data_IF_817748288233
#
_entry.id   IF_817748288233
#
_cell.length_a   1.000
_cell.length_b   1.000
_cell.length_c   1.000
_cell.angle_alpha   90.00
_cell.angle_beta   90.00
_cell.angle_gamma   90.00
#
_symmetry.space_group_name_H-M   'P 1'
#
loop_
_entity.id
_entity.type
_entity.pdbx_description
1 polymer ?
#
# COMPACT_ATOMS: atom_id res chain seq x y z
N UNK A 1 -58.52 -3.36 -12.42
CA UNK A 1 -57.48 -3.16 -12.93
C UNK A 1 -56.58 -4.27 -12.88
N UNK A 2 -55.70 -4.74 -14.14
CA UNK A 2 -54.79 -5.97 -13.94
C UNK A 2 -54.27 -6.19 -13.35
N UNK A 3 -53.77 -7.68 -12.06
CA UNK A 3 -52.62 -8.37 -11.90
C UNK A 3 -51.56 -8.73 -12.94
N UNK A 4 -50.73 -7.96 -12.99
CA UNK A 4 -49.49 -8.76 -13.64
C UNK A 4 -49.19 -9.69 -13.11
N UNK A 5 -49.23 -11.00 -13.69
CA UNK A 5 -48.42 -12.19 -13.30
C UNK A 5 -47.15 -12.23 -14.06
N UNK A 6 -46.09 -12.34 -12.97
CA UNK A 6 -44.98 -12.61 -12.97
C UNK A 6 -44.22 -13.70 -14.22
N UNK A 7 -43.43 -13.70 -15.23
CA UNK A 7 -42.58 -14.81 -15.64
C UNK A 7 -41.03 -14.61 -15.57
N UNK A 8 -40.27 -15.14 -14.45
CA UNK A 8 -39.23 -15.64 -14.32
C UNK A 8 -38.72 -16.43 -14.74
N UNK A 9 -38.26 -16.65 -15.97
CA UNK A 9 -37.54 -17.83 -16.97
C UNK A 9 -36.04 -18.40 -15.91
N UNK A 10 -36.03 -19.15 -14.81
CA UNK A 10 -35.33 -19.67 -14.63
C UNK A 10 -34.70 -20.77 -15.11
N UNK A 11 -33.31 -20.93 -16.18
CA UNK A 11 -32.50 -21.47 -17.15
C UNK A 11 -31.92 -22.56 -16.13
N UNK A 12 -32.57 -23.56 -15.53
CA UNK A 12 -31.80 -24.60 -14.46
C UNK A 12 -31.38 -25.36 -15.26
N UNK A 13 -30.15 -25.00 -15.57
CA UNK A 13 -29.06 -26.08 -15.97
C UNK A 13 -28.46 -27.24 -14.90
N UNK A 14 -29.14 -28.36 -14.81
CA UNK A 14 -28.83 -29.57 -14.40
C UNK A 14 -27.54 -29.56 -14.20
N UNK A 15 -26.42 -29.20 -13.43
CA UNK A 15 -25.14 -29.67 -13.74
C UNK A 15 -25.29 -31.05 -12.89
N UNK A 16 -25.27 -32.58 -13.73
CA UNK A 16 -24.81 -33.88 -12.84
C UNK A 16 -23.62 -33.43 -12.22
N UNK A 17 -23.59 -33.65 -11.29
CA UNK A 17 -21.67 -33.20 -10.14
C UNK A 17 -21.93 -34.88 -9.98
N UNK A 18 -20.79 -35.71 -10.78
CA UNK A 18 -20.48 -36.79 -10.22
C UNK A 18 -19.98 -36.77 -9.59
N UNK A 19 -19.59 -37.31 -8.11
CA UNK A 19 -18.81 -37.51 -6.87
C UNK A 19 -17.62 -37.62 -7.06
N UNK A 20 -17.15 -37.86 -8.04
CA UNK A 20 -15.90 -38.20 -7.87
C UNK A 20 -14.86 -36.74 -8.57
N UNK A 21 -15.85 -36.08 -8.99
CA UNK A 21 -14.77 -34.82 -9.87
C UNK A 21 -14.41 -33.63 -8.93
N UNK A 22 -13.94 -34.00 -7.78
CA UNK A 22 -13.05 -32.91 -6.99
C UNK A 22 -11.81 -33.03 -6.99
N UNK A 23 -11.09 -32.50 -8.21
CA UNK A 23 -9.54 -32.20 -7.86
C UNK A 23 -9.03 -31.75 -6.73
N UNK A 24 -8.67 -32.84 -6.24
CA UNK A 24 -7.28 -32.48 -4.80
C UNK A 24 -6.53 -32.05 -5.36
N UNK A 25 -5.72 -30.46 -5.38
CA UNK A 25 -4.84 -30.43 -5.52
C UNK A 25 -3.73 -29.87 -3.99
N UNK A 26 -3.79 -31.14 -3.40
CA UNK A 26 -2.51 -30.99 -2.55
C UNK A 26 -0.88 -31.14 -3.05
N UNK A 27 -0.81 -29.80 -3.79
CA UNK A 27 0.70 -29.72 -4.11
C UNK A 27 1.68 -30.12 -2.65
N UNK A 28 1.77 -31.34 -3.61
CA UNK A 28 3.03 -32.12 -2.42
C UNK A 28 4.18 -30.59 -2.40
N UNK A 29 4.01 -30.16 -1.37
CA UNK A 29 5.04 -29.00 -0.95
C UNK A 29 6.61 -29.83 -1.35
N UNK A 30 7.51 -29.68 -2.40
CA UNK A 30 8.60 -29.71 -3.00
C UNK A 30 9.55 -29.58 -1.63
N UNK A 31 10.11 -30.21 -0.89
CA UNK A 31 11.33 -29.96 0.02
C UNK A 31 12.32 -29.70 0.12
N UNK A 32 12.63 -29.41 -1.22
CA UNK A 32 13.60 -28.74 -1.97
C UNK A 32 13.26 -27.42 -2.87
N UNK A 33 12.13 -26.34 -2.10
CA UNK A 33 11.76 -25.33 -2.51
C UNK A 33 13.08 -24.20 -0.99
N UNK A 34 14.21 -24.28 -1.90
CA UNK A 34 15.04 -23.21 -1.72
C UNK A 34 14.26 -22.03 -2.03
N UNK A 35 13.78 -21.72 -0.62
CA UNK A 35 13.02 -19.91 -0.68
C UNK A 35 13.99 -19.41 -0.60
N UNK A 36 14.35 -18.96 -1.51
CA UNK A 36 15.57 -17.68 -1.66
C UNK A 36 15.46 -16.40 -0.59
N UNK A 37 15.66 -15.95 0.54
CA UNK A 37 14.54 -14.58 1.22
C UNK A 37 14.74 -13.50 -0.37
N UNK A 38 13.38 -13.74 -0.05
CA UNK A 38 13.36 -12.46 -1.13
C UNK A 38 14.18 -10.52 -0.31
N UNK A 39 14.09 -9.86 -1.39
CA UNK A 39 14.69 -8.82 -1.29
C UNK A 39 14.09 -8.12 -0.01
N UNK A 40 14.83 -7.86 1.20
CA UNK A 40 14.72 -7.06 1.83
C UNK A 40 13.70 -5.57 2.03
N UNK A 41 13.44 -4.99 2.55
CA UNK A 41 12.89 -3.58 2.33
C UNK A 41 12.19 -3.01 3.98
N UNK A 42 13.43 -1.61 3.79
CA UNK A 42 12.94 -0.60 4.96
C UNK A 42 12.15 0.13 4.73
N UNK A 43 11.21 0.63 5.70
CA UNK A 43 10.05 1.56 5.47
C UNK A 43 9.83 2.50 5.91
N UNK A 44 9.52 4.27 5.38
CA UNK A 44 9.40 5.18 6.09
C UNK A 44 8.17 5.89 5.52
N UNK A 45 7.88 6.94 6.63
CA UNK A 45 6.53 8.10 6.21
C UNK A 45 7.36 9.70 6.67
N UNK A 46 7.51 10.07 5.62
CA UNK A 46 7.25 11.44 5.62
C UNK A 46 5.87 12.19 5.93
N UNK A 47 5.64 13.13 6.37
CA UNK A 47 4.29 13.76 6.64
C UNK A 47 4.67 15.44 6.89
N UNK A 48 3.78 15.96 5.31
CA UNK A 48 3.90 17.00 5.52
C UNK A 48 2.55 17.90 5.78
N UNK A 49 2.49 18.75 6.70
CA UNK A 49 1.02 19.31 7.46
C UNK A 49 1.43 20.72 7.28
N UNK A 50 0.23 21.30 6.66
CA UNK A 50 -0.63 22.67 6.76
C UNK A 50 -1.31 23.44 7.71
N UNK A 51 -1.19 23.72 8.69
CA UNK A 51 -2.28 24.28 9.30
C UNK A 51 -2.26 25.57 9.96
N UNK A 52 -1.07 26.00 10.86
CA UNK A 52 -0.63 27.84 10.53
C UNK A 52 0.51 28.21 10.39
N UNK A 53 1.14 26.80 10.65
CA UNK A 53 2.65 27.00 10.00
C UNK A 53 3.38 25.58 9.24
N UNK A 54 3.25 25.38 8.12
CA UNK A 54 4.57 24.49 7.42
C UNK A 54 5.59 23.60 8.83
N UNK A 55 4.59 22.30 8.68
CA UNK A 55 5.86 21.15 9.71
C UNK A 55 5.79 20.25 8.77
N UNK A 56 7.30 19.52 8.42
CA UNK A 56 7.29 18.61 8.09
C UNK A 56 8.50 17.25 8.67
N UNK A 57 8.00 16.27 9.20
CA UNK A 57 9.14 15.17 9.57
C UNK A 57 8.88 14.11 8.69
N UNK A 58 10.17 12.91 9.01
CA UNK A 58 9.99 11.97 8.40
C UNK A 58 9.87 10.66 9.69
N UNK A 59 9.52 9.65 9.66
CA UNK A 59 9.54 8.47 10.67
C UNK A 59 10.10 7.35 9.89
N UNK A 60 11.02 6.53 10.46
CA UNK A 60 11.59 5.19 10.21
C UNK A 60 12.48 4.38 10.60
N UNK A 61 12.63 3.44 10.90
CA UNK A 61 13.81 2.69 11.56
C UNK A 61 14.95 2.95 10.99
N UNK A 62 15.07 3.09 9.48
CA UNK A 62 16.64 3.19 8.86
C UNK A 62 16.55 4.46 8.01
N UNK A 63 15.34 5.58 8.78
CA UNK A 63 16.23 7.13 8.24
C UNK A 63 17.21 7.19 9.13
N UNK A 64 18.17 7.59 9.15
CA UNK A 64 19.15 8.21 9.64
C UNK A 64 18.93 10.22 10.31
N UNK A 65 19.71 10.14 11.25
CA UNK A 65 19.45 11.66 11.58
C UNK A 65 19.57 12.45 11.30
N UNK A 66 20.50 12.73 10.15
CA UNK A 66 20.62 13.47 9.22
C UNK A 66 19.34 13.54 8.12
N UNK A 67 18.97 12.96 7.68
CA UNK A 67 17.86 12.89 6.69
C UNK A 67 16.38 13.28 7.41
N UNK A 68 16.53 13.09 8.52
CA UNK A 68 15.71 13.68 10.05
C UNK A 68 15.63 15.18 10.18
N UNK A 69 16.91 15.53 10.19
CA UNK A 69 17.21 16.92 10.27
C UNK A 69 17.27 17.80 8.88
N UNK A 70 17.45 16.99 7.81
CA UNK A 70 17.15 18.27 6.74
C UNK A 70 15.30 17.97 6.15
N UNK A 71 14.84 16.89 6.57
CA UNK A 71 13.35 17.24 6.27
C UNK A 71 12.94 18.16 7.32
N UNK A 72 13.16 17.94 8.35
CA UNK A 72 12.76 18.83 9.16
C UNK A 72 12.83 20.39 9.09
N UNK A 73 13.34 20.73 7.85
CA UNK A 73 13.80 22.62 7.38
C UNK A 73 13.41 22.63 6.09
N UNK A 74 12.50 21.22 5.49
CA UNK A 74 11.63 21.77 4.49
C UNK A 74 10.64 22.58 4.48
N UNK A 75 9.95 23.30 3.82
CA UNK A 75 9.00 24.39 3.70
C UNK A 75 7.84 24.02 2.63
N UNK A 76 8.44 22.73 1.42
CA UNK A 76 7.52 22.63 0.59
C UNK A 76 7.47 20.75 0.55
N UNK A 77 6.68 20.14 0.20
CA UNK A 77 6.24 18.68 0.06
C UNK A 77 7.10 18.14 -0.78
N UNK A 78 7.71 18.96 -2.40
CA UNK A 78 8.87 18.56 -3.45
C UNK A 78 10.50 18.37 -2.73
N UNK A 79 10.39 19.61 -1.70
CA UNK A 79 12.04 19.21 -1.04
C UNK A 79 12.01 17.91 -0.50
N UNK A 80 11.08 17.66 0.25
CA UNK A 80 11.39 16.38 0.96
C UNK A 80 11.17 15.08 0.29
N UNK A 81 10.38 15.26 -0.63
CA UNK A 81 10.34 13.81 -1.83
C UNK A 81 11.68 13.96 -2.46
N UNK A 82 12.69 15.06 -2.82
CA UNK A 82 13.83 14.99 -3.06
C UNK A 82 15.06 14.19 -2.44
N UNK A 83 14.61 15.34 -1.37
CA UNK A 83 15.79 14.51 0.23
C UNK A 83 15.63 13.01 0.51
N UNK A 84 14.19 12.42 0.29
CA UNK A 84 14.18 11.14 0.47
C UNK A 84 14.25 10.55 -1.14
N UNK A 85 14.60 10.47 -2.30
CA UNK A 85 15.13 10.43 -3.31
C UNK A 85 16.27 10.12 -3.37
N UNK A 86 17.09 11.04 -3.48
CA UNK A 86 18.41 11.66 -3.30
C UNK A 86 19.32 10.48 -2.15
N UNK A 87 18.53 10.13 -1.15
CA UNK A 87 18.87 8.99 -0.16
C UNK A 87 18.50 7.40 -0.80
N UNK A 88 17.91 6.86 -1.66
CA UNK A 88 17.64 5.72 -2.29
C UNK A 88 16.42 5.37 -1.78
N UNK A 89 15.14 6.14 -1.35
CA UNK A 89 14.11 6.06 -0.86
C UNK A 89 13.51 5.75 -2.31
N UNK A 90 12.49 5.18 -2.41
CA UNK A 90 11.43 4.69 -3.25
C UNK A 90 10.02 5.11 -2.87
N UNK A 91 9.27 5.93 -3.47
CA UNK A 91 8.17 6.77 -3.03
C UNK A 91 6.84 5.06 -3.40
N UNK A 92 6.39 5.01 -1.99
CA UNK A 92 5.20 3.42 -2.87
C UNK A 92 3.85 4.11 -2.85
N UNK A 93 3.47 4.92 -2.21
CA UNK A 93 2.29 5.66 -1.91
C UNK A 93 1.97 7.12 -0.85
N UNK A 94 0.70 7.56 -1.46
CA UNK A 94 0.53 8.73 -1.01
C UNK A 94 -0.83 8.84 -0.33
N UNK A 95 -1.03 9.80 0.82
CA UNK A 95 -2.33 9.78 1.26
C UNK A 95 -2.32 11.43 2.05
N UNK A 96 -3.87 11.61 0.73
CA UNK A 96 -4.05 13.25 1.45
C UNK A 96 -4.95 13.13 2.73
N UNK A 97 -4.86 13.98 3.56
CA UNK A 97 -6.23 14.15 4.39
C UNK A 97 -6.24 15.78 4.99
N UNK A 98 -7.42 16.13 4.60
CA UNK A 98 -7.92 17.63 4.64
C UNK A 98 -8.92 17.65 6.14
N UNK A 99 -8.64 18.81 6.90
CA UNK A 99 -9.59 19.00 8.34
C UNK A 99 -9.82 20.45 8.00
N UNK A 100 -10.42 20.89 8.68
CA UNK A 100 -11.02 22.35 9.46
C UNK A 100 -9.39 23.67 9.56
N UNK A 101 -8.91 23.90 8.43
CA UNK A 101 -8.15 24.80 8.93
C UNK A 101 -6.81 24.28 8.68
N UNK A 102 -6.84 23.19 7.45
CA UNK A 102 -5.34 22.73 7.00
C UNK A 102 -5.46 21.51 6.71
N UNK A 103 -4.39 21.16 5.82
CA UNK A 103 -4.28 19.28 5.00
C UNK A 103 -2.88 18.83 6.07
N UNK A 104 -2.97 17.29 5.28
CA UNK A 104 -1.81 17.00 5.57
C UNK A 104 -1.73 15.98 4.27
N UNK A 105 0.06 15.85 4.14
CA UNK A 105 0.18 14.74 3.00
C UNK A 105 0.97 14.02 3.17
N UNK A 106 0.45 12.64 3.55
CA UNK A 106 1.52 11.43 3.76
C UNK A 106 2.00 10.87 2.48
N UNK A 107 3.16 10.53 2.98
CA UNK A 107 4.18 9.90 1.73
C UNK A 107 5.39 8.93 2.26
N UNK A 108 4.26 7.53 1.79
CA UNK A 108 5.40 6.52 2.18
C UNK A 108 6.26 5.75 1.01
N UNK A 109 7.30 5.44 1.58
CA UNK A 109 8.62 5.13 0.79
C UNK A 109 8.60 3.70 1.52
N UNK A 110 9.81 2.84 0.35
CA UNK A 110 10.44 1.72 0.61
C UNK A 110 11.98 2.03 0.59
N UNK A 111 12.84 1.35 0.92
CA UNK A 111 14.90 1.13 0.35
C UNK A 111 14.61 -0.27 0.37
N UNK A 112 15.38 -0.61 -0.41
CA UNK A 112 16.03 -1.84 -0.58
C UNK A 112 17.57 -2.24 0.76
N UNK A 113 17.13 -3.03 1.24
CA UNK A 113 18.21 -2.94 2.91
C UNK A 113 18.63 -4.73 1.90
N UNK A 114 20.28 -4.92 2.70
CA UNK A 114 20.60 -6.34 2.77
C UNK A 114 20.73 -7.06 3.92
#
# INVERSE_FOLDING_TARGET
MRKFFVFVTVFSSLLFFAKNDVPKPYLSFNKNIKIVAGQKYAYAEVVFQHYYKDKTWVNGKYVSDNIRADISKTTSPSQALDIMGENGWELTTSFTRNFDGGYEYYYYFKKAIN
#
